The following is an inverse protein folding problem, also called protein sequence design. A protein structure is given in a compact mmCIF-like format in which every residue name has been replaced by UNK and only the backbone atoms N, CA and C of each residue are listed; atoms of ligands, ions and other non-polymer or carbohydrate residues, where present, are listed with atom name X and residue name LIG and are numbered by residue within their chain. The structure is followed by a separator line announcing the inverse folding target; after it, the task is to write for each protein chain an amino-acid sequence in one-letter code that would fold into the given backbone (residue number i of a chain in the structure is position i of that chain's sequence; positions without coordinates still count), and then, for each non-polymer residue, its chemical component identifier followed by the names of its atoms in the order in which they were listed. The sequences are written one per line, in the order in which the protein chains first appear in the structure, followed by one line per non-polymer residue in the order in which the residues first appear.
data_IF_175767593886
#
_entry.id   IF_175767593886
#
_cell.length_a   1.000
_cell.length_b   1.000
_cell.length_c   1.000
_cell.angle_alpha   90.00
_cell.angle_beta   90.00
_cell.angle_gamma   90.00
#
_symmetry.space_group_name_H-M   'P 1'
#
loop_
_entity.id
_entity.type
_entity.pdbx_description
1 polymer ?
#
# COMPACT_ATOMS: atom_id res chain seq x y z
N UNK A 1 -18.42 16.51 8.01
CA UNK A 1 -17.11 16.94 8.58
C UNK A 1 -16.62 15.70 8.40
N UNK A 2 -15.47 15.71 7.37
CA UNK A 2 -15.14 14.19 7.12
C UNK A 2 -14.15 13.65 8.18
N UNK A 3 -13.72 12.93 8.83
CA UNK A 3 -12.83 12.31 9.55
C UNK A 3 -11.80 11.33 8.51
N UNK A 4 -10.83 11.71 8.54
CA UNK A 4 -9.70 11.18 8.29
C UNK A 4 -9.80 9.89 8.98
N UNK A 5 -9.35 8.54 8.05
CA UNK A 5 -9.47 7.53 8.34
C UNK A 5 -7.77 6.95 8.75
N UNK A 6 -7.46 5.66 9.57
CA UNK A 6 -6.56 5.56 9.56
C UNK A 6 -5.08 5.21 8.70
N UNK A 7 -3.89 5.01 9.19
CA UNK A 7 -2.78 4.88 7.94
C UNK A 7 -2.75 3.11 7.51
N UNK A 8 -1.85 3.76 6.93
CA UNK A 8 -1.24 1.80 6.51
C UNK A 8 -0.02 1.34 7.53
N UNK A 9 -0.18 -0.06 7.75
CA UNK A 9 0.92 -0.20 8.66
C UNK A 9 1.21 -1.76 8.20
N UNK A 10 2.27 -2.30 8.63
CA UNK A 10 2.43 -3.42 8.14
C UNK A 10 2.26 -4.47 9.97
N UNK A 11 1.42 -5.46 9.81
CA UNK A 11 1.48 -6.23 10.53
C UNK A 11 1.21 -7.83 10.32
N UNK A 12 1.82 -8.47 11.56
CA UNK A 12 2.01 -10.01 11.33
C UNK A 12 0.95 -11.17 11.40
N UNK A 13 1.53 -11.42 10.12
CA UNK A 13 0.22 -12.49 9.74
C UNK A 13 0.06 -14.20 9.83
N UNK A 14 -0.02 -14.70 10.66
CA UNK A 14 0.03 -16.17 10.77
C UNK A 14 1.05 -16.01 12.21
N UNK A 15 1.46 -18.13 12.60
CA UNK A 15 2.16 -18.30 13.18
C UNK A 15 3.44 -18.48 12.74
N UNK A 16 4.05 -17.98 12.04
CA UNK A 16 5.39 -17.49 11.33
C UNK A 16 5.93 -16.53 12.15
N UNK A 17 7.40 -16.52 12.09
CA UNK A 17 8.53 -15.49 13.00
C UNK A 17 8.54 -14.22 12.52
N UNK A 18 7.76 -14.02 11.03
CA UNK A 18 7.79 -12.90 9.89
C UNK A 18 6.66 -12.87 9.06
N UNK A 19 5.88 -13.31 8.43
CA UNK A 19 4.92 -12.49 7.34
C UNK A 19 4.43 -11.35 7.77
N UNK A 20 4.49 -10.51 6.98
CA UNK A 20 4.41 -8.71 7.52
C UNK A 20 3.16 -8.87 6.15
N UNK A 21 1.85 -8.67 6.69
CA UNK A 21 0.75 -7.77 6.05
C UNK A 21 0.71 -6.94 5.78
N UNK A 22 0.14 -5.75 4.74
CA UNK A 22 0.27 -4.64 5.03
C UNK A 22 -1.60 -4.43 5.07
N UNK A 23 -1.69 -3.63 5.60
CA UNK A 23 -2.76 -3.45 6.30
C UNK A 23 -3.12 -1.98 6.65
N UNK A 24 -4.84 -1.60 6.55
CA UNK A 24 -4.97 -0.21 7.41
C UNK A 24 -5.36 -0.12 8.85
N UNK A 25 -5.14 0.79 9.70
CA UNK A 25 -5.38 1.01 10.55
C UNK A 25 -6.97 1.56 10.59
N UNK A 26 -7.39 1.52 11.79
CA UNK A 26 -8.51 2.43 11.79
C UNK A 26 -8.09 4.01 12.50
N UNK A 27 -7.29 4.40 13.37
CA UNK A 27 -6.51 4.94 13.61
C UNK A 27 -5.26 5.33 13.89
N UNK A 28 -4.58 6.88 13.65
CA UNK A 28 -3.51 6.75 13.92
C UNK A 28 -2.72 6.92 12.29
N UNK A 29 -1.46 7.31 12.33
CA UNK A 29 -1.02 7.37 10.91
C UNK A 29 -0.22 6.33 10.12
N UNK A 30 -0.04 5.62 10.82
CA UNK A 30 0.79 3.89 10.04
C UNK A 30 1.93 4.47 10.14
N UNK A 31 2.58 3.75 9.13
CA UNK A 31 4.03 3.74 8.86
C UNK A 31 4.15 4.60 7.61
N UNK A 32 5.50 5.50 7.42
CA UNK A 32 5.87 5.86 6.23
C UNK A 32 5.97 5.09 5.20
N UNK A 33 5.48 5.41 3.75
CA UNK A 33 5.95 4.67 2.51
C UNK A 33 6.97 5.20 1.48
N UNK A 34 7.86 4.70 1.30
CA UNK A 34 8.24 5.12 -0.03
C UNK A 34 7.81 4.41 -1.48
N UNK A 35 7.92 5.49 -2.12
CA UNK A 35 7.40 4.87 -3.41
C UNK A 35 8.26 5.50 -4.16
N UNK A 36 8.87 4.36 -5.39
CA UNK A 36 10.14 4.71 -6.29
C UNK A 36 9.87 4.16 -7.98
N UNK A 37 9.92 5.27 -8.92
CA UNK A 37 9.68 5.12 -10.03
C UNK A 37 11.21 4.56 -10.43
N UNK A 38 11.11 3.71 -11.66
CA UNK A 38 12.52 3.40 -12.55
C UNK A 38 12.62 4.65 -13.15
N UNK A 39 11.59 5.49 -13.95
CA UNK A 39 11.99 6.51 -14.27
C UNK A 39 12.96 7.62 -13.64
N UNK A 40 13.84 8.37 -14.07
CA UNK A 40 14.69 9.46 -13.15
C UNK A 40 13.88 10.88 -13.07
N UNK A 41 12.78 10.80 -12.90
CA UNK A 41 12.16 11.99 -12.73
C UNK A 41 12.47 12.57 -11.08
N UNK A 42 11.86 13.91 -11.16
CA UNK A 42 12.31 14.39 -9.79
C UNK A 42 11.03 14.29 -8.88
N UNK A 43 9.26 14.19 -10.04
CA UNK A 43 8.10 14.15 -9.22
C UNK A 43 7.53 12.57 -9.90
N UNK A 44 7.15 12.15 -9.31
CA UNK A 44 6.38 11.17 -9.37
C UNK A 44 5.04 11.16 -10.62
N UNK A 45 5.05 10.92 -11.50
CA UNK A 45 3.74 10.86 -12.43
C UNK A 45 2.47 9.97 -12.41
N UNK A 46 1.28 10.60 -12.14
CA UNK A 46 0.08 9.56 -12.73
C UNK A 46 0.65 8.41 -13.44
N UNK A 47 0.21 7.59 -13.15
CA UNK A 47 -0.05 6.37 -13.90
C UNK A 47 1.59 5.89 -14.15
N UNK A 48 2.74 5.92 -13.20
CA UNK A 48 4.02 5.52 -13.10
C UNK A 48 3.86 4.56 -12.26
N UNK A 49 4.65 3.20 -13.03
CA UNK A 49 4.72 2.25 -12.28
C UNK A 49 5.82 2.18 -11.31
N UNK A 50 5.46 1.97 -9.91
CA UNK A 50 6.28 1.89 -8.35
C UNK A 50 6.83 0.82 -7.87
N UNK A 51 7.96 0.95 -7.74
CA UNK A 51 7.87 0.24 -5.93
C UNK A 51 7.44 0.96 -5.03
N UNK A 52 7.23 0.07 -4.11
CA UNK A 52 6.21 0.57 -3.01
C UNK A 52 6.89 -0.33 -1.81
N UNK A 53 7.31 0.49 -0.67
CA UNK A 53 8.50 0.02 0.29
C UNK A 53 7.95 0.72 1.51
N UNK A 54 8.13 0.12 2.90
CA UNK A 54 8.30 0.91 3.98
C UNK A 54 9.63 0.92 3.95
N UNK A 55 9.93 2.45 4.25
CA UNK A 55 11.68 2.45 4.65
C UNK A 55 12.45 2.35 5.70
N UNK A 56 11.42 1.93 6.73
CA UNK A 56 11.64 1.69 8.50
C UNK A 56 10.57 0.68 8.92
N UNK A 57 11.20 -0.61 8.58
CA UNK A 57 10.64 -2.05 9.03
C UNK A 57 10.71 -2.47 10.71
N UNK A 58 9.63 -3.02 11.82
CA UNK A 58 10.27 -3.20 12.86
C UNK A 58 12.14 -4.49 12.39
N UNK A 59 12.53 -4.37 13.85
CA UNK A 59 13.76 -5.33 13.28
C UNK A 59 13.28 -6.34 13.19
N UNK A 60 12.53 -7.31 13.41
CA UNK A 60 12.08 -8.25 13.21
C UNK A 60 11.23 -8.85 12.24
N UNK A 61 11.19 -8.21 11.23
CA UNK A 61 10.78 -8.10 9.61
C UNK A 61 12.06 -9.01 9.19
N UNK A 62 11.84 -9.52 7.50
CA UNK A 62 12.72 -10.10 6.53
C UNK A 62 13.19 -8.78 5.96
N UNK A 63 14.42 -8.27 5.71
CA UNK A 63 15.21 -7.16 5.07
C UNK A 63 14.71 -6.69 4.23
N UNK A 64 13.79 -7.08 3.57
CA UNK A 64 13.08 -6.76 2.13
C UNK A 64 11.77 -6.32 2.89
N UNK A 65 11.54 -5.07 2.99
CA UNK A 65 10.21 -4.40 2.67
C UNK A 65 9.08 -3.52 2.00
N UNK A 66 9.62 -4.45 0.65
CA UNK A 66 8.82 -3.68 -0.85
C UNK A 66 7.57 -4.44 -0.56
N UNK A 67 6.41 -4.20 -0.94
CA UNK A 67 5.61 -4.60 -1.01
C UNK A 67 4.99 -5.67 -2.55
N UNK A 68 4.13 -6.67 -2.08
CA UNK A 68 3.96 -7.83 -3.29
C UNK A 68 2.75 -8.45 -3.21
N UNK A 69 2.12 -9.26 -3.84
CA UNK A 69 0.66 -9.45 -3.45
C UNK A 69 0.86 -11.25 -4.25
N UNK A 70 0.22 -11.91 -3.10
CA UNK A 70 -0.17 -13.44 -2.84
C UNK A 70 -0.65 -13.60 -4.14
N UNK A 71 -0.12 -14.47 -4.35
CA UNK A 71 -0.65 -15.57 -5.73
C UNK A 71 -2.17 -16.15 -4.92
N UNK A 72 -3.53 -15.93 -5.26
CA UNK A 72 -4.74 -17.08 -5.00
C UNK A 72 -5.51 -16.02 -3.65
N UNK A 73 -4.78 -15.36 -2.38
CA UNK A 73 -5.22 -14.56 -1.95
C UNK A 73 -5.65 -13.40 -2.31
N UNK A 74 -4.74 -12.61 -2.95
CA UNK A 74 -4.58 -11.35 -3.62
C UNK A 74 -4.18 -10.38 -2.25
N UNK A 75 -3.83 -10.71 -1.21
CA UNK A 75 -3.04 -9.68 -0.17
C UNK A 75 -2.38 -9.37 -0.29
N UNK A 76 -1.93 -7.96 -0.03
CA UNK A 76 -0.65 -7.56 0.21
C UNK A 76 0.28 -7.40 1.20
N UNK A 77 1.44 -8.04 1.03
CA UNK A 77 2.31 -8.48 1.66
C UNK A 77 3.69 -8.08 1.79
N UNK A 78 4.36 -7.86 2.62
CA UNK A 78 6.25 -7.75 2.27
C UNK A 78 6.48 -9.01 1.68
N UNK A 79 7.89 -8.45 0.92
CA UNK A 79 8.58 -9.56 0.11
C UNK A 79 8.96 -10.31 1.27
N UNK A 80 9.45 -11.89 0.23
CA UNK A 80 10.01 -13.07 1.33
C UNK A 80 8.64 -14.16 1.08
N UNK A 81 7.89 -14.28 0.70
CA UNK A 81 6.60 -15.43 0.34
C UNK A 81 7.35 -15.78 -1.31
N UNK A 82 7.02 -17.36 -1.23
CA UNK A 82 7.61 -18.10 -2.48
C UNK A 82 6.15 -18.23 -3.25
N UNK A 83 5.28 -17.76 -3.20
CA UNK A 83 3.88 -17.81 -3.98
C UNK A 83 3.39 -16.00 -3.84
N UNK A 84 3.91 -15.23 -4.98
CA UNK A 84 3.85 -13.57 -5.53
C UNK A 84 3.51 -13.79 -6.87
N UNK A 85 2.79 -12.37 -7.13
CA UNK A 85 2.32 -12.26 -8.56
C UNK A 85 3.23 -11.77 -9.19
N UNK A 86 3.76 -11.79 -10.33
CA UNK A 86 4.56 -10.45 -10.58
C UNK A 86 3.85 -9.56 -11.38
N UNK A 87 4.46 -7.83 -10.76
CA UNK A 87 3.49 -6.88 -11.38
C UNK A 87 4.37 -5.59 -10.65
N UNK A 88 3.46 -4.69 -10.67
CA UNK A 88 3.52 -3.56 -10.62
C UNK A 88 2.47 -2.70 -9.71
N UNK A 89 2.80 -1.48 -8.55
CA UNK A 89 1.95 -0.78 -7.74
C UNK A 89 2.30 0.58 -8.93
N UNK A 90 0.65 0.90 -8.94
CA UNK A 90 0.34 2.13 -9.88
C UNK A 90 -0.57 2.93 -8.78
N UNK A 91 0.03 4.26 -9.25
CA UNK A 91 -1.08 5.34 -8.57
C UNK A 91 -1.60 5.99 -9.44
N UNK A 92 -2.80 6.27 -9.55
CA UNK A 92 -3.92 6.82 -10.18
C UNK A 92 -4.63 7.97 -9.38
N UNK A 93 -4.81 9.20 -9.74
CA UNK A 93 -5.56 10.51 -9.68
C UNK A 93 -7.21 10.09 -9.63
N UNK A 94 -7.46 10.59 -8.66
CA UNK A 94 -9.34 10.37 -8.51
C UNK A 94 -10.08 11.70 -8.65
N UNK A 95 -11.22 11.66 -8.74
CA UNK A 95 -11.74 13.39 -9.18
C UNK A 95 -11.88 14.17 -8.23
N UNK A 96 -11.09 14.05 -6.64
CA UNK A 96 -10.96 14.94 -5.55
C UNK A 96 -9.95 14.65 -4.94
N UNK A 97 -8.58 15.39 -5.33
CA UNK A 97 -7.27 15.57 -4.68
C UNK A 97 -6.81 14.17 -4.07
N UNK A 98 -7.25 12.97 -3.96
CA UNK A 98 -7.41 11.56 -3.54
C UNK A 98 -6.63 10.87 -4.66
N UNK A 99 -5.99 9.88 -4.38
CA UNK A 99 -5.46 8.77 -5.25
C UNK A 99 -5.84 7.28 -5.00
N UNK A 100 -5.76 6.52 -6.25
CA UNK A 100 -6.17 5.37 -5.26
C UNK A 100 -4.71 4.64 -6.01
N UNK A 101 -4.41 3.46 -5.36
CA UNK A 101 -3.51 2.47 -5.59
C UNK A 101 -3.89 1.27 -6.79
N UNK A 102 -3.13 1.28 -7.36
CA UNK A 102 -3.52 -0.48 -8.41
C UNK A 102 -2.37 -0.80 -8.22
N UNK A 103 -2.72 -2.23 -8.84
CA UNK A 103 -1.88 -3.31 -9.11
C UNK A 103 -1.85 -4.29 -10.09
N UNK A 104 -0.48 -3.89 -11.49
CA UNK A 104 -0.90 -4.48 -12.54
C UNK A 104 0.35 -5.79 -12.12
N UNK A 105 -0.77 -6.72 -12.83
CA UNK A 105 0.07 -7.72 -13.13
C UNK A 105 1.17 -7.88 -14.51
N UNK A 106 1.87 -8.56 -14.87
CA UNK A 106 2.67 -8.68 -15.71
C UNK A 106 1.43 -8.88 -17.34
N UNK A 107 0.35 -9.59 -16.70
CA UNK A 107 -0.87 -10.20 -18.22
C UNK A 107 -1.18 -8.51 -18.20
N UNK A 108 -1.24 -7.33 -18.16
CA UNK A 108 -1.36 -6.33 -18.76
C UNK A 108 -2.26 -5.76 -17.97
N UNK A 109 -3.11 -6.58 -16.93
CA UNK A 109 -4.83 -6.42 -16.19
C UNK A 109 -4.09 -5.45 -14.75
N UNK A 110 -4.58 -4.32 -15.04
CA UNK A 110 -4.42 -3.96 -13.54
C UNK A 110 -5.64 -3.58 -12.59
N UNK A 111 -5.66 -3.95 -11.31
CA UNK A 111 -6.66 -4.29 -10.19
C UNK A 111 -6.41 -3.20 -9.40
N UNK A 112 -7.51 -2.23 -9.00
CA UNK A 112 -7.65 -2.17 -7.57
C UNK A 112 -7.07 -2.45 -6.31
N UNK A 113 -6.26 -2.31 -5.60
CA UNK A 113 -5.85 -2.16 -3.90
C UNK A 113 -7.36 -1.40 -3.36
N UNK A 114 -7.75 -2.74 -2.24
CA UNK A 114 -8.84 -2.34 -1.76
C UNK A 114 -7.87 -3.05 -0.15
N UNK A 115 -8.87 -2.73 0.81
CA UNK A 115 -9.42 -2.91 1.97
C UNK A 115 -10.58 -4.48 1.73
N UNK A 116 -10.25 -5.12 2.75
CA UNK A 116 -11.38 -6.10 3.65
C UNK A 116 -12.75 -5.15 3.65
N UNK A 117 -13.82 -6.02 3.37
CA UNK A 117 -15.08 -5.63 3.69
C UNK A 117 -15.13 -5.69 5.00
N UNK A 118 -16.36 -4.55 5.71
CA UNK A 118 -16.10 -4.98 7.13
C UNK A 118 -16.19 -5.81 7.66
N UNK A 119 -15.28 -6.14 8.56
CA UNK A 119 -14.86 -7.14 9.89
C UNK A 119 -14.00 -7.79 9.64
N UNK A 120 -12.88 -7.75 8.36
CA UNK A 120 -11.69 -8.08 8.56
C UNK A 120 -10.66 -7.71 9.37
N UNK A 121 -9.03 -8.07 9.28
CA UNK A 121 -8.14 -7.13 10.20
C UNK A 121 -7.47 -6.28 9.51
N UNK A 122 -8.37 -5.87 8.58
CA UNK A 122 -7.58 -4.58 7.95
C UNK A 122 -6.75 -4.52 6.70
N UNK A 123 -6.35 -5.78 6.34
CA UNK A 123 -5.71 -6.54 5.19
C UNK A 123 -5.67 -5.62 4.09
N UNK A 124 -5.10 -5.28 3.21
CA UNK A 124 -5.23 -5.03 2.23
C UNK A 124 -5.06 -5.85 1.09
N UNK A 125 -6.32 -5.51 0.15
CA UNK A 125 -6.13 -7.14 -0.92
C UNK A 125 -6.18 -5.94 -2.52
N UNK A 126 -5.55 -6.91 -3.23
CA UNK A 126 -6.10 -6.46 -4.74
C UNK A 126 -7.13 -7.08 -5.52
N UNK A 127 -8.08 -6.55 -5.69
CA UNK A 127 -9.28 -6.91 -6.93
C UNK A 127 -10.69 -6.20 -6.24
N UNK A 128 -11.50 -5.90 -7.23
CA UNK A 128 -12.81 -5.36 -7.17
C UNK A 128 -12.88 -4.05 -6.80
N UNK A 129 -13.40 -3.14 -7.98
CA UNK A 129 -13.51 -1.56 -7.56
C UNK A 129 -14.72 -1.29 -6.61
N UNK A 130 -15.18 -2.45 -6.24
CA UNK A 130 -15.98 -1.97 -5.28
C UNK A 130 -15.62 -2.06 -3.71
N UNK A 131 -14.28 -2.71 -3.65
CA UNK A 131 -13.00 -2.35 -2.27
C UNK A 131 -12.30 -1.61 -2.46
N UNK A 132 -12.40 -0.28 -3.82
CA UNK A 132 -11.02 0.16 -3.66
C UNK A 132 -11.07 1.48 -2.67
N UNK A 133 -9.64 1.45 -1.54
CA UNK A 133 -9.40 2.90 -1.29
C UNK A 133 -9.15 3.99 -1.84
N UNK A 134 -9.25 5.14 -1.09
CA UNK A 134 -9.07 6.29 -1.35
C UNK A 134 -7.64 6.62 -0.67
N UNK A 135 -6.70 7.56 -1.09
CA UNK A 135 -5.73 7.46 -0.24
C UNK A 135 -5.26 8.68 -0.32
N UNK A 136 -4.56 9.67 0.40
CA UNK A 136 -4.46 10.83 0.71
C UNK A 136 -2.59 10.40 0.79
N UNK A 137 -2.13 11.26 0.37
CA UNK A 137 -0.15 11.37 0.55
C UNK A 137 -0.10 12.55 1.48
N UNK A 138 0.47 12.29 3.07
CA UNK A 138 0.35 13.27 4.03
C UNK A 138 2.28 12.99 3.79
N UNK A 139 3.12 13.94 3.22
CA UNK A 139 4.68 14.22 3.69
C UNK A 139 5.21 13.95 5.08
N UNK A 140 6.16 13.05 4.83
CA UNK A 140 6.72 12.41 6.11
C UNK A 140 7.96 13.47 6.09
N UNK A 141 8.46 14.34 7.07
CA UNK A 141 9.26 15.30 7.34
C UNK A 141 10.36 14.60 8.27
N UNK A 142 10.59 13.40 8.62
CA UNK A 142 11.79 13.07 9.36
C UNK A 142 13.11 12.89 9.19
N UNK A 143 13.84 13.13 10.04
CA UNK A 143 14.95 13.69 8.83
C UNK A 143 15.78 12.24 8.62
N UNK A 144 16.16 11.96 7.17
CA UNK A 144 17.05 11.31 6.44
C UNK A 144 16.59 11.61 4.78
N UNK A 145 16.87 12.65 4.50
CA UNK A 145 17.54 12.22 2.81
C UNK A 145 16.28 12.19 1.41
N UNK A 146 15.60 11.72 1.88
CA UNK A 146 14.48 11.23 1.01
C UNK A 146 12.81 11.43 1.59
N UNK A 147 12.23 12.31 1.10
CA UNK A 147 10.97 12.65 1.31
C UNK A 147 9.87 11.10 1.13
N UNK A 148 9.35 11.01 2.38
CA UNK A 148 8.36 9.17 2.56
C UNK A 148 7.00 10.18 2.70
N UNK A 149 6.32 9.29 2.21
CA UNK A 149 4.71 10.05 2.02
C UNK A 149 4.12 8.59 2.78
N UNK A 150 3.07 9.12 3.98
CA UNK A 150 2.25 8.82 5.07
C UNK A 150 1.49 8.71 4.21
N UNK A 151 0.36 7.41 4.04
CA UNK A 151 -0.65 7.13 3.10
C UNK A 151 -1.77 7.10 4.23
N UNK A 152 -2.83 7.92 4.40
CA UNK A 152 -3.91 7.95 4.86
C UNK A 152 -4.85 8.08 4.04
N UNK A 153 -6.04 7.07 4.88
CA UNK A 153 -7.19 6.60 3.82
C UNK A 153 -8.62 7.25 4.19
N UNK A 154 -9.32 7.30 3.31
CA UNK A 154 -10.44 8.20 2.55
C UNK A 154 -11.64 7.57 3.06
N UNK A 155 -12.49 7.51 4.18
CA UNK A 155 -14.06 7.15 3.90
C UNK A 155 -14.67 7.86 3.28
N UNK A 156 -15.48 7.55 2.11
CA UNK A 156 -16.54 8.30 1.87
C UNK A 156 -18.25 8.01 2.64
N UNK A 157 -18.60 8.60 3.13
CA UNK A 157 -20.03 7.97 3.63
C UNK A 157 -20.81 8.45 2.57
N UNK A 158 -22.32 7.25 2.47
CA UNK A 158 -23.45 7.54 1.31
C UNK A 158 -24.10 7.98 2.30
#
# INVERSE_FOLDING_TARGET
MVRPGGGITARLSGNKICPITVSKLDLGSGLPVKFSSPLKTLNLGEDDYLTTRFPLIPWNAPTLSQWTVLKGSKEVKLTGYNKTVLGKFKVNSTSWDSYALSFCSSASTCEPVGGPYFGGRGNLIVGGEANRILFLFQKFTGQLGQVPLAMKNHVSEK
#
